data_IF_793299856706
#
_entry.id   IF_793299856706
#
_cell.length_a   1.000
_cell.length_b   1.000
_cell.length_c   1.000
_cell.angle_alpha   90.00
_cell.angle_beta   90.00
_cell.angle_gamma   90.00
#
_symmetry.space_group_name_H-M   'P 1'
#
loop_
_entity.id
_entity.type
_entity.pdbx_description
1 polymer ?
#
# COMPACT_ATOMS: atom_id res chain seq x y z
N UNK A 1 -7.63 -3.19 12.24
CA UNK A 1 -8.20 -3.92 13.01
C UNK A 1 -9.86 -2.45 13.03
N UNK A 2 -9.41 -1.44 13.12
CA UNK A 2 -10.12 -0.29 13.84
C UNK A 2 -11.41 -0.26 12.23
N UNK A 3 -11.29 -0.47 11.16
CA UNK A 3 -12.25 -0.04 10.16
C UNK A 3 -13.28 -1.68 10.27
N UNK A 4 -12.84 -2.42 10.18
CA UNK A 4 -13.40 -3.95 10.35
C UNK A 4 -14.74 -3.72 11.75
N UNK A 5 -14.30 -3.14 13.25
CA UNK A 5 -14.69 -3.22 13.89
C UNK A 5 -15.61 -1.96 13.70
N UNK A 6 -15.05 -0.87 13.40
CA UNK A 6 -16.65 0.22 13.26
C UNK A 6 -17.28 0.18 12.07
N UNK A 7 -16.95 -0.81 11.15
CA UNK A 7 -17.98 -0.82 9.90
C UNK A 7 -19.34 -2.03 10.59
N UNK A 8 -18.56 -2.90 11.43
CA UNK A 8 -19.37 -4.03 11.81
C UNK A 8 -20.95 -3.55 13.24
N UNK A 9 -19.86 -2.42 13.57
CA UNK A 9 -20.74 -1.51 14.73
C UNK A 9 -21.66 -0.75 13.75
N UNK A 10 -21.26 0.08 12.42
CA UNK A 10 -22.50 0.68 12.45
C UNK A 10 -23.39 -0.39 11.72
N UNK A 11 -22.94 -1.01 10.59
CA UNK A 11 -24.11 -1.72 10.31
C UNK A 11 -24.92 -2.66 11.43
N UNK A 12 -24.62 -2.81 12.30
CA UNK A 12 -25.50 -3.73 13.72
C UNK A 12 -26.05 -2.28 13.95
N UNK A 13 -25.82 -1.28 14.48
CA UNK A 13 -26.60 -0.17 14.80
C UNK A 13 -28.00 0.11 13.33
N UNK A 14 -27.34 0.54 12.21
CA UNK A 14 -28.26 0.59 11.20
C UNK A 14 -29.26 -0.42 11.14
N UNK A 15 -28.87 -1.94 11.22
CA UNK A 15 -29.89 -3.52 11.34
C UNK A 15 -30.78 -3.10 12.73
N UNK A 16 -30.24 -2.63 13.57
CA UNK A 16 -31.11 -2.92 14.63
C UNK A 16 -32.55 -1.43 14.47
N UNK A 17 -31.55 -0.53 13.63
CA UNK A 17 -33.00 0.59 13.49
C UNK A 17 -33.89 -0.02 12.30
N UNK A 18 -33.73 -0.39 11.37
CA UNK A 18 -34.26 -1.28 10.78
C UNK A 18 -35.66 -2.27 11.67
N UNK A 19 -35.13 -3.13 12.10
CA UNK A 19 -35.71 -4.25 13.03
C UNK A 19 -36.89 -3.70 14.07
N UNK A 20 -35.90 -2.69 14.53
CA UNK A 20 -36.61 -1.82 15.90
C UNK A 20 -37.41 -0.36 15.88
N UNK A 21 -36.62 0.40 14.58
CA UNK A 21 -37.91 1.25 14.37
C UNK A 21 -39.15 0.94 13.63
N UNK A 22 -40.15 1.94 14.16
CA UNK A 22 -41.62 1.50 13.69
C UNK A 22 -41.84 2.05 12.23
N UNK A 23 -41.17 1.43 11.45
CA UNK A 23 -41.20 1.76 10.06
C UNK A 23 -42.58 1.97 9.12
N UNK A 24 -42.90 2.70 8.36
CA UNK A 24 -44.16 2.54 7.61
C UNK A 24 -43.99 1.19 6.69
N UNK A 25 -43.11 1.24 5.96
CA UNK A 25 -42.00 0.38 4.89
C UNK A 25 -40.89 -0.31 5.03
N UNK A 26 -40.64 -1.57 6.13
CA UNK A 26 -39.88 -1.93 5.97
C UNK A 26 -38.66 -2.54 4.85
N UNK A 27 -39.65 -3.11 3.98
CA UNK A 27 -39.05 -3.83 2.68
C UNK A 27 -37.87 -2.91 2.12
N UNK A 28 -38.65 -1.50 1.76
CA UNK A 28 -37.51 -0.44 1.04
C UNK A 28 -36.54 -0.39 1.83
N UNK A 29 -36.30 -0.50 2.99
CA UNK A 29 -35.70 -0.07 4.01
C UNK A 29 -34.31 -1.09 4.39
N UNK A 30 -34.93 -2.62 4.31
CA UNK A 30 -33.98 -3.85 3.79
C UNK A 30 -33.30 -4.00 2.49
N UNK A 31 -34.27 -2.98 1.53
CA UNK A 31 -33.36 -3.11 -0.34
C UNK A 31 -32.49 -2.35 -0.12
N UNK A 32 -32.56 -1.06 0.37
CA UNK A 32 -31.65 0.41 0.74
C UNK A 32 -30.36 -0.22 1.66
N UNK A 33 -30.44 -0.84 2.60
CA UNK A 33 -29.45 -1.68 3.69
C UNK A 33 -29.03 -2.34 2.61
N UNK A 34 -28.71 -3.28 1.80
CA UNK A 34 -29.09 -4.21 0.88
C UNK A 34 -27.66 -3.53 -0.36
N UNK A 35 -28.36 -2.29 -0.83
CA UNK A 35 -27.68 -2.16 -1.83
C UNK A 35 -26.70 -1.43 -1.56
N UNK A 36 -27.19 -0.29 -0.38
CA UNK A 36 -25.59 0.63 0.37
C UNK A 36 -24.69 -0.40 0.75
N UNK A 37 -24.73 -1.51 1.24
CA UNK A 37 -23.37 -2.17 1.81
C UNK A 37 -22.89 -2.65 0.40
N UNK A 38 -23.54 -3.53 -0.24
CA UNK A 38 -23.31 -3.77 -1.41
C UNK A 38 -22.38 -2.82 -1.93
N UNK A 39 -23.00 -1.56 -2.65
CA UNK A 39 -21.96 -0.23 -3.13
C UNK A 39 -21.00 0.00 -2.54
N UNK A 40 -21.30 -0.24 -1.27
CA UNK A 40 -19.80 0.35 -0.38
C UNK A 40 -18.60 -0.47 -0.60
N UNK A 41 -19.11 -1.82 -0.48
CA UNK A 41 -17.72 -2.86 -0.28
C UNK A 41 -17.40 -3.13 -1.89
N UNK A 42 -18.20 -3.28 -2.61
CA UNK A 42 -17.65 -3.23 -4.10
C UNK A 42 -16.78 -1.61 -4.56
N UNK A 43 -17.30 -0.58 -4.24
CA UNK A 43 -16.37 0.64 -4.65
C UNK A 43 -14.92 0.33 -3.80
N UNK A 44 -14.72 0.33 -2.55
CA UNK A 44 -13.61 0.44 -1.99
C UNK A 44 -13.16 -1.37 -2.39
N UNK A 45 -13.30 -2.08 -2.89
CA UNK A 45 -13.08 -2.81 -2.96
C UNK A 45 -12.40 -3.30 -4.36
N UNK A 46 -12.97 -2.91 -5.80
CA UNK A 46 -12.71 -3.15 -6.73
C UNK A 46 -11.96 -1.56 -7.55
N UNK A 47 -13.15 -0.20 -6.73
CA UNK A 47 -13.15 0.91 -7.23
C UNK A 47 -11.57 1.63 -7.54
N UNK A 48 -11.10 1.32 -7.14
CA UNK A 48 -9.19 1.84 -6.85
C UNK A 48 -8.17 1.76 -7.87
N UNK A 49 -8.90 1.04 -9.03
CA UNK A 49 -8.15 1.07 -9.98
C UNK A 49 -8.69 1.95 -11.23
N UNK A 50 -9.34 2.50 -10.93
CA UNK A 50 -10.44 3.40 -11.77
C UNK A 50 -10.78 4.71 -11.29
N UNK A 51 -9.85 5.96 -11.08
CA UNK A 51 -10.57 6.91 -9.88
C UNK A 51 -11.72 7.55 -10.29
N UNK A 52 -12.10 7.51 -11.97
CA UNK A 52 -13.65 8.04 -12.62
C UNK A 52 -14.79 7.56 -12.34
N UNK A 53 -14.33 5.93 -11.91
CA UNK A 53 -15.89 4.70 -11.75
C UNK A 53 -15.78 5.53 -10.27
N UNK A 54 -14.71 5.17 -9.56
CA UNK A 54 -15.12 5.62 -8.10
C UNK A 54 -15.81 6.93 -7.93
N UNK A 55 -15.28 8.51 -8.49
CA UNK A 55 -16.20 9.10 -8.47
C UNK A 55 -17.81 8.77 -8.89
N UNK A 56 -17.93 8.45 -10.03
CA UNK A 56 -19.46 7.54 -10.94
C UNK A 56 -20.00 7.38 -9.84
N UNK A 57 -19.69 6.21 -9.13
CA UNK A 57 -20.41 5.60 -8.06
C UNK A 57 -20.43 6.12 -6.69
N UNK A 58 -19.45 7.20 -6.47
CA UNK A 58 -19.73 8.37 -5.30
C UNK A 58 -21.12 9.36 -5.48
N UNK A 59 -20.95 9.69 -6.40
CA UNK A 59 -22.18 10.81 -7.35
C UNK A 59 -23.24 10.16 -7.37
N UNK A 60 -23.55 8.86 -7.91
CA UNK A 60 -24.82 8.38 -7.78
C UNK A 60 -25.05 7.73 -6.57
N UNK A 61 -24.26 7.38 -5.40
CA UNK A 61 -24.38 7.33 -4.15
C UNK A 61 -24.98 8.51 -3.60
N UNK A 62 -24.24 9.50 -3.92
CA UNK A 62 -24.70 11.09 -3.21
C UNK A 62 -26.55 11.33 -3.85
N UNK A 63 -26.45 11.07 -5.08
CA UNK A 63 -27.77 10.98 -6.10
C UNK A 63 -28.81 10.40 -5.46
N UNK A 64 -28.83 9.28 -4.94
CA UNK A 64 -29.99 8.19 -4.57
C UNK A 64 -30.01 8.58 -2.98
N UNK A 65 -29.28 9.27 -2.05
CA UNK A 65 -29.36 9.59 -1.08
C UNK A 65 -30.16 11.28 -1.25
N UNK A 66 -29.49 12.08 -2.12
CA UNK A 66 -30.69 13.29 -1.82
C UNK A 66 -32.17 12.65 -2.45
N UNK A 67 -32.47 11.85 -3.30
CA UNK A 67 -33.50 11.53 -3.74
C UNK A 67 -34.74 10.66 -2.73
N UNK A 68 -34.39 10.13 -1.78
CA UNK A 68 -34.53 9.33 -0.83
C UNK A 68 -34.94 10.60 0.45
N UNK A 69 -34.09 11.57 0.43
CA UNK A 69 -34.36 12.47 1.76
C UNK A 69 -35.30 13.45 0.87
N UNK A 70 -35.21 13.54 -0.09
CA UNK A 70 -36.20 14.67 -1.00
C UNK A 70 -37.94 13.84 -0.60
N UNK A 71 -38.29 12.81 -1.19
CA UNK A 71 -39.21 11.66 -0.74
C UNK A 71 -38.86 11.40 0.49
N UNK A 72 -39.28 11.89 1.58
CA UNK A 72 -38.80 10.79 2.93
C UNK A 72 -40.30 10.67 3.94
N UNK A 73 -41.64 11.42 3.14
CA UNK A 73 -42.64 11.01 3.54
C UNK A 73 -43.16 10.00 3.15
N UNK A 74 -42.45 9.77 1.60
CA UNK A 74 -43.28 8.23 1.41
C UNK A 74 -42.46 7.36 1.13
N UNK A 75 -40.54 7.19 1.98
CA UNK A 75 -40.18 6.39 1.93
C UNK A 75 -39.06 6.30 3.18
N UNK A 76 -39.68 6.99 4.07
CA UNK A 76 -39.51 7.10 5.55
C UNK A 76 -37.81 6.87 5.87
N UNK A 77 -37.81 5.43 6.59
CA UNK A 77 -36.32 5.20 7.06
C UNK A 77 -35.40 4.66 5.73
N UNK A 78 -36.22 4.64 4.48
CA UNK A 78 -34.76 4.02 3.83
C UNK A 78 -33.49 4.97 3.22
N UNK A 79 -33.41 6.27 3.50
CA UNK A 79 -32.52 7.33 3.51
C UNK A 79 -31.24 6.93 3.99
N UNK A 80 -31.57 6.82 5.83
CA UNK A 80 -30.84 6.99 7.06
C UNK A 80 -30.23 5.03 6.87
N UNK A 81 -31.28 3.71 6.09
CA UNK A 81 -30.81 2.44 6.14
C UNK A 81 -29.51 2.33 4.68
N UNK A 82 -29.66 3.43 3.85
CA UNK A 82 -28.73 3.65 2.76
C UNK A 82 -27.68 4.10 3.20
N UNK A 83 -27.70 5.73 3.96
CA UNK A 83 -26.04 5.76 4.01
C UNK A 83 -25.56 5.27 5.43
N UNK A 84 -26.46 4.13 6.35
CA UNK A 84 -25.64 3.85 7.16
C UNK A 84 -24.92 2.44 6.60
N UNK A 85 -25.78 1.90 5.96
CA UNK A 85 -25.47 0.64 5.21
C UNK A 85 -24.27 0.94 4.28
N UNK A 86 -24.03 2.24 3.55
CA UNK A 86 -23.28 2.75 2.63
C UNK A 86 -21.63 2.53 3.13
N UNK A 87 -21.75 3.65 4.56
CA UNK A 87 -21.01 3.65 5.55
C UNK A 87 -20.38 2.47 5.83
N UNK A 88 -20.61 1.97 6.33
CA UNK A 88 -20.49 0.18 6.86
C UNK A 88 -19.65 -0.42 5.81
N UNK A 89 -20.38 -0.67 4.50
CA UNK A 89 -20.02 -1.36 3.65
C UNK A 89 -18.55 -0.69 2.96
N UNK A 90 -18.46 0.61 3.14
CA UNK A 90 -17.19 1.12 2.45
C UNK A 90 -15.72 0.93 4.12
N UNK A 91 -15.85 0.69 5.11
CA UNK A 91 -15.20 0.23 5.92
C UNK A 91 -15.13 -1.09 5.85
N UNK A 92 -16.23 -2.00 5.48
CA UNK A 92 -15.85 -3.27 5.38
C UNK A 92 -14.52 -3.62 4.47
N UNK A 93 -15.13 -3.19 2.81
CA UNK A 93 -14.53 -2.97 1.67
C UNK A 93 -13.03 -2.90 1.70
N UNK A 94 -12.87 -1.61 3.20
CA UNK A 94 -11.78 -1.15 2.74
C UNK A 94 -10.99 -2.23 4.40
N UNK A 95 -11.28 -2.53 5.28
CA UNK A 95 -10.72 -4.07 5.61
C UNK A 95 -10.56 -5.21 4.93
N UNK A 96 -11.80 -5.68 4.16
CA UNK A 96 -11.10 -6.41 3.46
C UNK A 96 -10.14 -6.48 2.47
N UNK A 97 -9.53 -5.46 1.77
CA UNK A 97 -8.57 -5.24 0.83
C UNK A 97 -7.40 -4.84 1.75
N UNK A 98 -7.27 -4.50 3.10
CA UNK A 98 -6.47 -4.32 3.90
C UNK A 98 -5.94 -5.84 4.32
N UNK A 99 -6.79 -7.18 4.75
CA UNK A 99 -6.16 -8.26 4.37
C UNK A 99 -5.99 -9.02 3.30
N UNK A 100 -6.76 -8.71 2.53
CA UNK A 100 -6.50 -9.51 0.80
C UNK A 100 -5.03 -9.02 0.25
N UNK A 101 -4.61 -7.94 0.56
CA UNK A 101 -3.24 -7.15 0.10
C UNK A 101 -2.19 -7.55 0.87
N UNK A 102 -2.40 -8.11 2.23
CA UNK A 102 -1.39 -8.41 2.77
C UNK A 102 -0.81 -9.93 2.07
N UNK A 103 0.51 -9.57 1.54
CA UNK A 103 1.07 -10.68 0.64
C UNK A 103 0.65 -12.16 1.60
N UNK A 104 0.21 -13.06 0.97
CA UNK A 104 -0.24 -14.31 1.26
C UNK A 104 1.42 -14.67 1.72
N UNK A 105 1.44 -15.18 3.03
CA UNK A 105 2.82 -15.61 3.23
C UNK A 105 2.55 -17.05 2.55
N UNK A 106 3.84 -17.04 1.04
CA UNK A 106 3.71 -17.79 0.58
C UNK A 106 4.18 -19.08 1.14
N UNK A 107 2.89 -20.21 1.27
CA UNK A 107 3.21 -21.21 2.34
C UNK A 107 4.60 -21.91 1.76
N UNK A 108 4.89 -22.10 2.76
CA UNK A 108 6.56 -22.24 2.39
C UNK A 108 6.78 -24.17 1.93
N UNK A 109 7.01 -23.55 1.05
CA UNK A 109 7.10 -24.50 0.19
C UNK A 109 8.74 -24.74 -0.13
N UNK A 110 8.98 -25.69 0.15
CA UNK A 110 10.58 -25.87 0.21
C UNK A 110 10.79 -25.85 -1.59
N UNK A 111 11.04 -24.70 -1.94
CA UNK A 111 11.59 -24.32 -3.32
C UNK A 111 12.84 -24.06 -2.79
N UNK A 112 13.70 -24.17 -3.37
CA UNK A 112 14.96 -23.37 -3.25
C UNK A 112 14.48 -22.01 -3.62
N UNK A 113 14.85 -21.03 -2.70
CA UNK A 113 14.17 -19.66 -2.65
C UNK A 113 15.22 -19.05 -4.02
N UNK A 114 14.26 -19.19 -5.08
CA UNK A 114 14.17 -18.38 -6.63
C UNK A 114 14.72 -16.98 -5.64
N UNK A 115 15.41 -16.07 -6.54
CA UNK A 115 15.95 -14.42 -6.55
C UNK A 115 14.99 -13.72 -7.51
N UNK A 116 14.49 -13.00 -6.92
CA UNK A 116 13.45 -12.31 -7.86
C UNK A 116 14.35 -10.41 -7.93
N UNK A 117 14.28 -10.40 -9.19
CA UNK A 117 15.23 -9.05 -9.59
C UNK A 117 14.15 -8.22 -10.45
N UNK A 118 13.64 -6.92 -10.18
CA UNK A 118 12.44 -6.06 -10.96
C UNK A 118 11.39 -6.82 -11.19
N UNK A 119 11.27 -8.22 -10.40
CA UNK A 119 9.84 -8.81 -11.03
C UNK A 119 10.17 -10.34 -11.55
N UNK A 120 11.51 -10.13 -11.78
CA UNK A 120 11.50 -11.99 -12.97
C UNK A 120 12.47 -12.79 -11.36
N UNK A 121 11.75 -13.94 -11.81
CA UNK A 121 12.35 -14.70 -11.23
C UNK A 121 14.32 -15.53 -11.69
N UNK A 122 15.11 -15.54 -11.15
CA UNK A 122 16.11 -16.54 -11.07
C UNK A 122 16.77 -17.67 -10.13
N UNK A 123 17.04 -18.55 -10.90
CA UNK A 123 17.54 -19.69 -9.95
C UNK A 123 19.27 -19.58 -10.01
N UNK A 124 19.71 -18.99 -10.75
CA UNK A 124 21.09 -18.51 -10.25
C UNK A 124 21.10 -17.37 -9.31
N UNK A 125 22.37 -17.17 -8.25
CA UNK A 125 22.42 -15.96 -7.65
C UNK A 125 23.72 -15.05 -8.52
N UNK A 126 24.26 -15.68 -9.41
CA UNK A 126 25.20 -15.51 -10.11
C UNK A 126 24.57 -13.64 -11.05
N UNK A 127 23.43 -14.90 -11.91
CA UNK A 127 23.08 -14.32 -12.88
C UNK A 127 22.20 -13.11 -12.05
N UNK A 128 21.24 -13.26 -10.87
CA UNK A 128 20.73 -12.18 -10.58
C UNK A 128 20.83 -11.31 -9.84
N UNK A 129 22.64 -11.81 -9.14
CA UNK A 129 23.43 -10.70 -9.15
C UNK A 129 23.83 -9.12 -10.59
N UNK A 130 24.23 -9.97 -11.30
CA UNK A 130 24.41 -9.20 -12.62
C UNK A 130 23.63 -8.23 -13.28
N UNK A 131 22.34 -9.03 -13.09
CA UNK A 131 20.81 -8.32 -13.72
C UNK A 131 20.61 -7.12 -12.28
N UNK A 132 20.67 -7.54 -11.30
CA UNK A 132 20.61 -6.54 -10.34
C UNK A 132 21.15 -5.26 -10.57
N UNK A 133 22.70 -5.83 -10.83
CA UNK A 133 23.74 -4.90 -10.86
C UNK A 133 23.38 -3.82 -12.31
N UNK A 134 22.82 -4.58 -13.26
CA UNK A 134 22.50 -3.96 -14.46
C UNK A 134 21.59 -3.09 -14.39
N UNK A 135 20.32 -3.49 -13.73
CA UNK A 135 19.50 -2.77 -13.90
C UNK A 135 19.45 -1.47 -12.50
N UNK A 136 20.24 -1.62 -11.29
CA UNK A 136 20.64 0.01 -10.73
C UNK A 136 21.77 0.73 -11.07
N UNK A 137 21.70 0.18 -12.02
CA UNK A 137 23.06 1.13 -12.89
C UNK A 137 21.98 1.49 -14.00
N UNK A 138 20.99 1.21 -14.76
CA UNK A 138 20.10 1.90 -15.72
C UNK A 138 19.03 2.33 -15.05
N UNK A 139 19.16 2.76 -13.63
CA UNK A 139 18.20 3.78 -13.12
C UNK A 139 18.23 5.02 -13.55
N UNK A 140 17.69 5.50 -14.00
CA UNK A 140 17.51 7.15 -14.86
C UNK A 140 16.27 8.11 -14.00
N UNK A 141 15.80 7.72 -13.50
CA UNK A 141 14.91 8.01 -12.70
C UNK A 141 13.21 8.57 -13.12
N UNK A 142 13.28 8.14 -14.26
CA UNK A 142 12.18 8.45 -15.31
C UNK A 142 11.81 7.34 -15.08
N UNK A 143 12.18 6.83 -16.70
CA UNK A 143 11.52 5.30 -17.28
C UNK A 143 11.80 4.39 -16.20
N UNK A 144 13.18 4.57 -15.99
CA UNK A 144 13.40 3.18 -14.65
C UNK A 144 13.86 3.86 -13.07
N UNK A 145 12.91 4.18 -12.78
CA UNK A 145 13.11 4.81 -11.29
C UNK A 145 13.22 4.18 -10.12
N UNK A 146 13.29 2.73 -10.18
CA UNK A 146 13.18 1.89 -9.27
C UNK A 146 13.46 0.84 -9.27
N UNK A 147 14.30 -0.04 -8.68
CA UNK A 147 14.93 -1.55 -8.06
C UNK A 147 14.17 -2.52 -7.20
N UNK A 148 13.81 -3.51 -7.41
CA UNK A 148 13.44 -4.52 -6.12
C UNK A 148 14.30 -5.90 -6.49
N UNK A 149 14.58 -6.17 -5.64
CA UNK A 149 15.70 -7.60 -5.50
C UNK A 149 14.85 -8.19 -4.39
N UNK A 150 14.94 -9.21 -4.18
CA UNK A 150 13.85 -10.37 -3.20
C UNK A 150 14.82 -11.39 -3.32
N UNK A 151 14.66 -12.58 -2.19
CA UNK A 151 15.05 -13.62 -1.48
C UNK A 151 14.31 -14.20 -0.52
N UNK A 152 13.11 -15.05 -1.25
CA UNK A 152 12.14 -15.23 0.21
C UNK A 152 11.32 -13.90 0.99
N UNK A 153 11.71 -13.66 1.91
CA UNK A 153 11.35 -12.78 2.68
C UNK A 153 11.44 -11.70 3.12
N UNK A 154 13.18 -11.99 2.28
CA UNK A 154 14.35 -10.23 2.92
C UNK A 154 13.87 -9.56 1.41
N UNK A 155 14.04 -8.41 1.18
CA UNK A 155 13.67 -7.26 0.22
C UNK A 155 14.72 -6.51 0.48
N UNK A 156 15.15 -5.93 -1.13
CA UNK A 156 16.26 -4.35 -1.22
C UNK A 156 15.47 -4.20 -2.47
N UNK A 157 15.32 -3.08 -1.85
CA UNK A 157 14.72 -1.71 -2.73
C UNK A 157 15.39 -0.70 -2.90
N UNK A 158 15.70 0.23 -4.02
CA UNK A 158 15.96 1.46 -4.49
C UNK A 158 15.44 1.65 -5.47
N UNK A 159 15.24 3.64 -4.76
CA UNK A 159 14.58 4.50 -5.52
C UNK A 159 15.20 5.74 -6.43
N UNK A 160 14.98 6.51 -7.34
CA UNK A 160 16.05 7.56 -7.72
C UNK A 160 17.10 7.50 -8.80
N UNK A 161 17.64 7.88 -9.03
CA UNK A 161 18.87 8.22 -10.24
C UNK A 161 20.04 7.40 -10.22
N UNK A 162 21.11 6.46 -10.82
CA UNK A 162 22.26 6.64 -10.79
C UNK A 162 23.00 7.80 -11.06
N UNK A 163 22.58 8.63 -11.51
CA UNK A 163 23.86 10.06 -11.88
C UNK A 163 23.16 11.19 -10.58
N UNK A 164 22.25 11.58 -10.21
CA UNK A 164 21.19 12.50 -9.57
C UNK A 164 21.32 12.35 -7.81
N UNK A 165 21.01 10.65 -7.68
CA UNK A 165 20.77 10.26 -5.99
C UNK A 165 20.20 9.24 -5.68
N UNK A 166 20.24 8.30 -4.98
CA UNK A 166 19.26 6.93 -4.53
C UNK A 166 19.04 6.69 -3.05
N UNK A 167 18.15 6.36 -2.90
CA UNK A 167 17.64 6.42 -1.79
C UNK A 167 17.25 4.53 -1.70
N UNK A 168 18.15 3.82 -0.53
CA UNK A 168 18.13 2.66 -0.43
C UNK A 168 17.60 2.07 0.75
N UNK A 169 16.46 0.98 0.63
CA UNK A 169 16.00 0.38 1.63
C UNK A 169 16.37 -1.16 1.81
N UNK A 170 16.60 -1.49 3.04
CA UNK A 170 16.54 -3.19 3.18
C UNK A 170 15.36 -3.66 4.16
N UNK A 171 15.00 -5.01 4.26
CA UNK A 171 14.44 -5.41 4.85
C UNK A 171 14.45 -7.46 5.14
N UNK A 172 15.34 -7.60 6.21
CA UNK A 172 15.47 -8.84 6.24
C UNK A 172 14.14 -9.88 6.25
N UNK A 173 12.97 -9.06 6.43
CA UNK A 173 11.87 -9.85 6.94
C UNK A 173 10.07 -9.22 6.53
N UNK A 174 9.89 -8.69 5.26
CA UNK A 174 8.71 -7.87 4.44
C UNK A 174 7.85 -7.94 5.42
N UNK A 175 7.39 -9.44 6.49
CA UNK A 175 6.41 -9.55 7.18
C UNK A 175 6.32 -8.72 8.32
N UNK A 176 7.66 -8.07 8.54
CA UNK A 176 7.57 -7.42 9.66
C UNK A 176 7.91 -5.93 9.55
N UNK A 177 6.77 -5.13 9.60
CA UNK A 177 7.06 -3.83 9.30
C UNK A 177 8.60 -2.90 9.84
N UNK A 178 8.60 -3.31 11.20
CA UNK A 178 9.89 -2.72 11.69
C UNK A 178 10.76 -3.15 11.66
N UNK A 179 11.18 -3.92 10.75
CA UNK A 179 12.49 -4.40 9.83
C UNK A 179 12.96 -3.95 8.90
N UNK A 180 12.35 -2.99 8.34
CA UNK A 180 12.84 -1.91 7.28
C UNK A 180 14.32 -0.64 7.77
N UNK A 181 15.01 -1.19 7.41
CA UNK A 181 16.47 -0.32 7.39
C UNK A 181 16.49 0.42 5.89
N UNK A 182 16.76 1.98 6.35
CA UNK A 182 17.24 3.05 5.07
C UNK A 182 19.00 3.37 5.50
N UNK A 183 19.74 3.09 4.32
CA UNK A 183 21.07 3.61 4.83
C UNK A 183 21.23 4.81 4.67
N UNK A 184 21.90 5.98 5.88
CA UNK A 184 22.26 6.88 6.08
C UNK A 184 23.86 7.31 5.88
N UNK A 185 24.03 8.39 5.39
CA UNK A 185 25.02 9.10 4.97
C UNK A 185 25.55 9.96 6.57
N UNK A 186 26.72 9.73 6.68
CA UNK A 186 26.91 10.35 8.12
C UNK A 186 27.11 11.80 7.94
N UNK A 187 28.12 12.47 6.41
CA UNK A 187 28.99 13.35 6.34
C UNK A 187 27.81 14.37 5.69
N UNK A 188 26.83 13.91 5.66
CA UNK A 188 25.74 14.80 5.23
C UNK A 188 24.69 15.01 6.45
N UNK A 189 24.04 16.34 6.55
CA UNK A 189 23.52 17.00 7.23
C UNK A 189 22.00 16.68 7.22
N UNK A 190 21.42 16.46 8.48
CA UNK A 190 19.51 16.32 7.92
C UNK A 190 19.04 17.10 7.55
N UNK A 191 19.09 18.57 7.34
CA UNK A 191 18.35 19.86 7.72
C UNK A 191 18.17 19.80 5.74
N UNK A 192 19.05 19.67 5.33
CA UNK A 192 18.87 19.61 4.00
C UNK A 192 18.09 18.54 2.60
N UNK A 193 17.30 18.81 2.27
CA UNK A 193 16.58 18.17 1.25
C UNK A 193 17.20 18.36 0.09
N UNK A 194 17.37 16.86 -0.60
CA UNK A 194 18.02 16.64 -2.32
C UNK A 194 16.43 16.01 -2.94
N UNK A 195 16.30 16.92 -4.05
CA UNK A 195 15.32 15.95 -5.22
C UNK A 195 15.81 14.98 -5.48
N UNK A 196 15.33 13.86 -5.91
CA UNK A 196 14.96 12.49 -5.60
C UNK A 196 13.88 12.43 -7.33
N UNK A 197 14.58 12.06 -8.05
CA UNK A 197 13.67 11.54 -9.17
C UNK A 197 13.21 10.32 -9.38
N UNK A 198 11.60 10.01 -9.74
CA UNK A 198 11.24 9.24 -9.04
C UNK A 198 9.97 8.86 -10.31
N UNK A 199 10.54 8.68 -11.62
CA UNK A 199 9.28 9.00 -12.82
C UNK A 199 8.47 10.29 -12.58
N UNK A 200 7.55 9.89 -13.03
CA UNK A 200 6.39 11.45 -12.50
C UNK A 200 6.05 12.13 -11.67
N UNK A 201 6.79 11.31 -10.59
CA UNK A 201 7.09 12.24 -9.02
C UNK A 201 8.01 12.86 -8.80
N UNK A 202 8.20 13.53 -8.16
CA UNK A 202 9.29 14.17 -7.79
C UNK A 202 9.59 14.34 -5.81
N UNK A 203 10.79 12.99 -5.27
CA UNK A 203 10.43 13.16 -4.13
C UNK A 203 11.23 14.06 -3.47
N UNK A 204 11.23 14.44 -2.35
CA UNK A 204 11.86 15.46 -1.54
C UNK A 204 12.88 14.78 -0.61
N UNK A 205 13.91 14.05 -0.39
CA UNK A 205 14.89 13.45 0.13
C UNK A 205 15.46 13.68 1.38
N UNK A 206 15.90 14.30 2.61
CA UNK A 206 17.07 14.46 3.93
C UNK A 206 18.32 13.81 3.01
N UNK A 207 19.60 14.51 2.73
CA UNK A 207 20.37 14.28 2.11
C UNK A 207 21.05 13.47 2.92
N UNK A 208 21.14 13.18 3.86
CA UNK A 208 21.41 12.26 4.68
C UNK A 208 21.04 10.72 4.26
N UNK A 209 19.45 10.64 3.83
CA UNK A 209 19.42 9.46 3.18
C UNK A 209 19.81 9.34 1.46
N UNK A 210 20.03 9.75 0.96
CA UNK A 210 20.64 10.22 -0.75
C UNK A 210 21.87 9.78 -0.68
N UNK A 211 22.36 8.24 -1.58
CA UNK A 211 23.50 7.42 -1.64
C UNK A 211 23.86 7.80 -3.22
N UNK A 212 25.35 7.74 -3.34
CA UNK A 212 25.66 7.80 -4.74
C UNK A 212 25.93 6.42 -5.07
N UNK A 213 25.93 5.79 -6.07
CA UNK A 213 25.98 4.43 -6.94
C UNK A 213 27.08 3.39 -5.76
N UNK A 214 28.26 3.91 -6.00
CA UNK A 214 29.20 2.95 -5.38
C UNK A 214 28.93 2.50 -4.25
N UNK A 215 27.93 3.61 -3.20
CA UNK A 215 27.66 3.12 -1.85
C UNK A 215 26.53 2.16 -1.76
N UNK A 216 25.24 2.38 -3.21
CA UNK A 216 23.91 1.39 -2.86
C UNK A 216 24.72 -0.04 -3.91
N UNK A 217 25.49 -0.03 -4.63
CA UNK A 217 26.20 -1.24 -5.18
C UNK A 217 26.85 -2.21 -4.26
N UNK A 218 27.89 -1.39 -3.15
CA UNK A 218 28.34 -1.83 -2.10
C UNK A 218 27.01 -2.53 -0.73
N UNK A 219 25.89 -1.78 -1.24
CA UNK A 219 25.10 -2.40 -0.36
C UNK A 219 24.04 -3.70 -0.53
N UNK A 220 24.33 -3.20 -2.15
CA UNK A 220 23.49 -4.26 -3.35
C UNK A 220 24.19 -5.95 -2.86
N UNK A 221 25.50 -5.63 -2.60
CA UNK A 221 26.79 -6.67 -2.48
C UNK A 221 26.63 -7.38 -1.29
N UNK A 222 26.28 -6.60 -0.23
CA UNK A 222 26.27 -7.20 0.73
C UNK A 222 24.85 -8.02 0.99
N UNK A 223 23.96 -6.97 0.98
CA UNK A 223 22.76 -8.09 0.84
C UNK A 223 22.53 -9.04 0.08
N UNK A 224 23.04 -9.42 -0.99
CA UNK A 224 23.08 -10.69 -1.48
C UNK A 224 24.02 -11.65 -0.89
N UNK A 225 24.84 -11.87 0.00
CA UNK A 225 25.90 -12.43 0.78
C UNK A 225 25.40 -12.92 2.23
N UNK A 226 24.17 -11.85 2.89
CA UNK A 226 23.40 -11.83 3.54
C UNK A 226 21.86 -11.60 3.80
N UNK A 227 21.32 -11.78 2.87
CA UNK A 227 19.82 -11.12 2.53
C UNK A 227 19.01 -11.39 3.85
N UNK A 228 19.06 -12.32 4.48
CA UNK A 228 18.12 -12.31 6.07
C UNK A 228 18.88 -11.60 6.89
N UNK A 229 20.06 -10.56 7.28
CA UNK A 229 20.27 -10.17 8.11
C UNK A 229 20.39 -8.59 7.79
N UNK A 230 20.18 -7.45 9.00
CA UNK A 230 20.27 -6.55 8.85
C UNK A 230 22.00 -6.28 8.43
N UNK A 231 21.95 -4.80 7.52
CA UNK A 231 23.41 -4.60 7.54
C UNK A 231 23.98 -4.27 8.37
N UNK A 232 25.73 -4.52 8.64
CA UNK A 232 26.43 -3.88 9.93
C UNK A 232 27.78 -3.39 9.16
N UNK A 233 27.77 -1.73 10.51
CA UNK A 233 28.84 -1.65 10.19
C UNK A 233 28.79 -0.49 9.08
N UNK A 234 27.35 -0.35 8.78
CA UNK A 234 27.06 1.37 8.32
C UNK A 234 26.21 2.30 9.31
N UNK A 235 25.84 3.49 9.12
CA UNK A 235 24.70 3.82 9.86
C UNK A 235 23.13 3.50 8.93
N UNK A 236 22.58 3.62 10.09
CA UNK A 236 21.13 3.19 9.43
C UNK A 236 19.93 3.84 10.33
N UNK A 237 18.98 4.15 9.50
CA UNK A 237 17.51 4.54 10.15
C UNK A 237 16.68 3.06 10.04
N UNK A 238 16.16 2.84 11.21
CA UNK A 238 15.29 1.70 11.78
C UNK A 238 14.06 1.63 11.67
N UNK A 239 12.96 0.91 11.85
CA UNK A 239 11.85 0.57 12.07
C UNK A 239 10.99 1.65 10.98
N UNK A 240 9.77 2.26 11.83
CA UNK A 240 8.95 3.08 11.42
C UNK A 240 9.46 3.98 10.37
N UNK A 241 10.10 4.88 11.04
CA UNK A 241 11.31 5.89 10.24
C UNK A 241 12.01 5.58 8.97
N UNK A 242 12.32 4.39 9.07
CA UNK A 242 12.74 4.29 7.70
C UNK A 242 11.45 3.74 6.88
N UNK A 243 10.13 2.89 6.93
CA UNK A 243 9.57 2.69 6.93
C UNK A 243 8.82 4.22 6.33
N UNK A 244 8.30 5.22 6.84
CA UNK A 244 8.16 6.64 5.93
C UNK A 244 8.91 6.46 4.97
N UNK A 245 10.03 6.58 5.24
CA UNK A 245 11.03 7.38 3.80
C UNK A 245 10.91 6.17 2.88
N UNK A 246 10.05 5.28 2.69
CA UNK A 246 9.99 4.52 1.22
C UNK A 246 9.61 5.23 0.18
N UNK A 247 10.44 4.91 -0.48
CA UNK A 247 9.42 5.61 -2.31
C UNK A 247 9.03 4.72 -3.08
N UNK A 248 7.58 4.12 -2.65
CA UNK A 248 7.26 2.90 -3.54
C UNK A 248 6.32 3.83 -4.58
N UNK A 249 6.57 3.41 -5.73
CA UNK A 249 5.46 3.40 -6.72
C UNK A 249 4.35 2.43 -6.81
N UNK A 250 2.61 3.42 -6.27
CA UNK A 250 1.73 2.80 -6.15
C UNK A 250 0.68 2.21 -7.43
#
# INVERSE_FOLDING_TARGET
MSYLAFGVVVLCATLAFVLFGRLAAPWQAFAALGAGAGLGVWLFRFGSRHVWVSLLCLFGALAVCVVLFVNADTVGSAGIAWIGSFVAGTNLGTAWRMVSTKPKARAARTVEAAWEVAGEEFTSEAEARDEATAALRALDGDANAHLSVALGSARFEVAGSAGKGLVCHRNPDVSKDVSWAVLVRTDQSADNSIEVPMGDVKGFMPSRLVQDLPAVEAALSDFFKTPALQPSGRELLTGNDARGTRLTTY
#
